data_IF_995212484445
#
_entry.id   IF_995212484445
#
_cell.length_a   1.000
_cell.length_b   1.000
_cell.length_c   1.000
_cell.angle_alpha   90.00
_cell.angle_beta   90.00
_cell.angle_gamma   90.00
#
_symmetry.space_group_name_H-M   'P 1'
#
loop_
_entity.id
_entity.type
_entity.pdbx_description
1 polymer ?
#
# COMPACT_ATOMS: atom_id res chain seq x y z
N UNK A 1 14.70 -21.37 -4.91
CA UNK A 1 13.84 -20.96 -6.10
C UNK A 1 13.71 -22.11 -7.15
N UNK A 2 14.22 -23.32 -7.26
CA UNK A 2 14.28 -24.14 -8.29
C UNK A 2 13.05 -25.49 -7.96
N UNK A 3 12.33 -25.27 -7.31
CA UNK A 3 11.13 -25.93 -7.54
C UNK A 3 9.77 -25.11 -7.52
N UNK A 4 10.18 -23.63 -7.92
CA UNK A 4 8.87 -22.54 -8.45
C UNK A 4 9.37 -22.16 -9.68
N UNK A 5 10.62 -22.03 -10.05
CA UNK A 5 11.16 -21.55 -11.30
C UNK A 5 12.71 -21.86 -11.88
N UNK A 6 12.28 -22.30 -12.87
CA UNK A 6 13.63 -22.50 -14.14
C UNK A 6 14.56 -21.58 -13.82
N UNK A 7 14.19 -20.03 -13.82
CA UNK A 7 15.18 -19.30 -13.36
C UNK A 7 15.54 -18.40 -12.44
N UNK A 8 15.19 -19.84 -11.53
CA UNK A 8 15.98 -19.47 -10.03
C UNK A 8 15.62 -17.89 -9.82
N UNK A 9 16.57 -17.40 -8.80
CA UNK A 9 16.41 -16.41 -8.40
C UNK A 9 16.67 -15.20 -8.95
N UNK A 10 16.65 -15.32 -10.52
CA UNK A 10 16.53 -14.41 -11.20
C UNK A 10 15.14 -14.17 -12.36
N UNK A 11 14.72 -15.04 -11.73
CA UNK A 11 13.13 -15.16 -12.12
C UNK A 11 12.16 -13.57 -11.80
N UNK A 12 11.11 -13.11 -12.69
CA UNK A 12 10.68 -11.70 -12.31
C UNK A 12 9.77 -11.64 -10.55
N UNK A 13 10.08 -10.94 -10.67
CA UNK A 13 9.98 -10.61 -8.93
C UNK A 13 8.67 -10.79 -8.13
N UNK A 14 7.36 -10.62 -8.88
CA UNK A 14 6.18 -11.49 -8.45
C UNK A 14 6.69 -13.02 -8.39
N UNK A 15 7.38 -13.74 -9.11
CA UNK A 15 7.40 -14.56 -9.14
C UNK A 15 8.71 -15.20 -7.61
N UNK A 16 9.19 -14.73 -7.46
CA UNK A 16 10.35 -14.48 -6.65
C UNK A 16 9.38 -14.58 -5.05
N UNK A 17 9.09 -13.45 -4.98
CA UNK A 17 7.99 -12.81 -3.51
C UNK A 17 7.21 -13.70 -3.77
N UNK A 18 6.19 -14.62 -4.61
CA UNK A 18 5.32 -15.83 -4.57
C UNK A 18 5.63 -16.57 -3.83
N UNK A 19 7.22 -16.73 -4.20
CA UNK A 19 8.15 -18.08 -3.95
C UNK A 19 8.22 -18.27 -2.17
N UNK A 20 8.93 -16.91 -1.98
CA UNK A 20 8.83 -16.96 -0.75
C UNK A 20 8.09 -16.56 0.47
N UNK A 21 6.83 -15.99 0.20
CA UNK A 21 6.07 -15.90 0.80
C UNK A 21 4.93 -17.58 0.64
N UNK A 22 5.29 -18.21 0.09
CA UNK A 22 4.77 -19.79 -0.02
C UNK A 22 5.64 -20.61 1.28
N UNK A 23 6.86 -20.31 0.73
CA UNK A 23 7.97 -20.98 1.56
C UNK A 23 8.35 -20.65 3.40
N UNK A 24 7.90 -19.36 3.48
CA UNK A 24 7.48 -18.33 5.10
C UNK A 24 6.45 -19.60 5.36
N UNK A 25 4.96 -19.30 4.91
CA UNK A 25 3.92 -19.56 5.24
C UNK A 25 3.85 -21.44 5.60
N UNK A 26 4.57 -21.94 4.70
CA UNK A 26 4.84 -23.41 4.62
C UNK A 26 5.44 -23.85 5.87
N UNK A 27 6.34 -23.04 6.82
CA UNK A 27 7.35 -23.65 7.45
C UNK A 27 7.09 -23.03 8.46
N UNK A 28 6.05 -21.85 8.66
CA UNK A 28 5.62 -21.12 9.85
C UNK A 28 7.03 -20.20 10.16
N UNK A 29 7.66 -19.61 9.29
CA UNK A 29 8.75 -18.96 9.53
C UNK A 29 8.56 -17.22 8.72
N UNK A 30 9.23 -16.11 9.62
CA UNK A 30 8.96 -14.90 9.86
C UNK A 30 10.12 -14.04 8.57
N UNK A 31 10.98 -15.26 8.03
CA UNK A 31 11.98 -14.51 6.88
C UNK A 31 12.63 -15.96 5.83
N UNK A 32 13.38 -15.24 5.51
CA UNK A 32 14.75 -16.19 4.21
C UNK A 32 15.76 -16.22 3.80
N UNK A 33 16.66 -16.73 4.04
CA UNK A 33 17.75 -16.21 4.02
C UNK A 33 18.51 -15.52 2.62
N UNK A 34 18.75 -14.56 2.25
CA UNK A 34 19.52 -14.10 1.16
C UNK A 34 21.34 -14.37 1.52
N UNK A 35 21.57 -15.60 0.65
CA UNK A 35 22.91 -15.97 0.53
C UNK A 35 24.03 -15.54 -0.76
N UNK A 36 24.57 -14.18 -0.27
CA UNK A 36 25.63 -13.84 -1.30
C UNK A 36 27.36 -13.91 -0.82
N UNK A 37 27.55 -14.79 0.16
CA UNK A 37 28.54 -14.79 0.62
C UNK A 37 29.35 -15.54 -0.53
N UNK A 38 28.84 -16.26 -1.74
CA UNK A 38 29.58 -16.85 -2.69
C UNK A 38 30.30 -15.53 -3.92
N UNK A 39 29.66 -14.45 -3.53
CA UNK A 39 30.48 -13.50 -4.54
C UNK A 39 31.83 -12.89 -4.07
N UNK A 40 31.99 -12.93 -2.47
CA UNK A 40 33.18 -12.26 -1.96
C UNK A 40 33.22 -11.09 -1.74
N UNK A 41 33.77 -10.79 -0.44
CA UNK A 41 33.84 -9.21 0.47
C UNK A 41 33.80 -8.03 -0.88
N UNK A 42 35.39 -8.16 -1.35
CA UNK A 42 35.64 -6.81 -2.37
C UNK A 42 34.42 -6.99 -3.71
N UNK A 43 34.02 -7.95 -3.93
CA UNK A 43 32.62 -7.97 -5.30
C UNK A 43 31.67 -6.90 -4.26
N UNK A 44 31.07 -7.33 -3.07
CA UNK A 44 30.10 -7.13 -2.58
C UNK A 44 30.32 -5.51 -1.78
N UNK A 45 31.20 -5.07 -1.35
CA UNK A 45 32.06 -4.15 -1.14
C UNK A 45 31.62 -2.98 -2.42
N UNK A 46 32.22 -3.31 -3.87
CA UNK A 46 32.65 -2.61 -5.09
C UNK A 46 31.05 -2.34 -5.75
N UNK A 47 30.14 -3.35 -5.75
CA UNK A 47 29.14 -3.50 -6.22
C UNK A 47 27.61 -2.69 -4.93
N UNK A 48 27.76 -2.85 -3.99
CA UNK A 48 26.50 -3.11 -2.69
C UNK A 48 26.97 -1.76 -2.04
N UNK A 49 27.46 -1.04 -1.99
CA UNK A 49 28.55 -0.90 -0.89
C UNK A 49 27.34 0.17 0.00
N UNK A 50 26.45 0.25 -0.25
CA UNK A 50 25.16 0.89 0.80
C UNK A 50 24.18 -0.06 1.55
N UNK A 51 23.99 -1.00 0.82
CA UNK A 51 23.98 -2.44 1.51
C UNK A 51 24.68 -2.63 2.53
N UNK A 52 25.91 -3.37 1.94
CA UNK A 52 26.97 -3.44 2.94
C UNK A 52 27.25 -2.66 4.23
N UNK A 53 27.45 -1.79 4.13
CA UNK A 53 27.66 -0.53 5.13
C UNK A 53 26.10 -0.80 6.01
N UNK A 54 25.03 -0.82 5.44
CA UNK A 54 23.54 -0.85 6.63
C UNK A 54 23.91 -1.91 7.11
N UNK A 55 23.42 -3.13 6.66
CA UNK A 55 23.97 -4.38 7.05
C UNK A 55 25.15 -4.41 8.42
N UNK A 56 26.26 -4.55 8.11
CA UNK A 56 27.22 -4.19 8.71
C UNK A 56 26.87 -3.40 10.35
N UNK A 57 25.90 -2.12 9.87
CA UNK A 57 26.05 -1.29 10.79
C UNK A 57 24.55 -1.98 11.73
N UNK A 58 23.84 -3.00 11.14
CA UNK A 58 23.13 -4.00 12.18
C UNK A 58 23.61 -5.05 12.62
N UNK A 59 24.88 -5.21 12.98
CA UNK A 59 26.09 -6.35 12.80
C UNK A 59 25.49 -7.40 12.19
N UNK A 60 25.24 -7.36 10.89
CA UNK A 60 25.32 -8.22 9.95
C UNK A 60 26.48 -8.40 8.50
N UNK A 61 27.25 -9.32 8.33
CA UNK A 61 28.41 -9.14 7.95
C UNK A 61 28.22 -9.80 6.82
N UNK A 62 27.32 -9.35 5.69
CA UNK A 62 26.97 -10.14 4.56
C UNK A 62 28.19 -10.69 3.56
N UNK A 63 29.36 -10.67 4.22
CA UNK A 63 30.43 -11.34 3.04
C UNK A 63 31.12 -12.61 3.69
N UNK A 64 30.10 -12.61 5.34
CA UNK A 64 30.28 -13.80 6.29
C UNK A 64 29.25 -14.52 6.51
N UNK A 65 27.95 -13.86 6.43
CA UNK A 65 26.68 -14.22 6.56
C UNK A 65 25.52 -13.87 6.04
N UNK A 66 24.38 -14.78 6.11
CA UNK A 66 23.01 -14.53 5.10
C UNK A 66 22.38 -13.34 5.54
N UNK A 67 21.80 -12.86 4.96
CA UNK A 67 20.71 -11.98 5.18
C UNK A 67 19.13 -12.31 5.44
N UNK A 68 18.85 -12.05 6.77
CA UNK A 68 17.85 -12.63 6.84
C UNK A 68 16.51 -11.00 5.73
N UNK A 69 15.34 -11.98 4.91
CA UNK A 69 14.96 -10.80 4.27
C UNK A 69 13.69 -11.46 3.98
N UNK A 70 12.43 -10.90 3.64
CA UNK A 70 10.95 -10.83 3.53
C UNK A 70 11.00 -10.09 2.16
N UNK A 71 9.66 -10.49 1.57
CA UNK A 71 8.97 -9.30 0.33
C UNK A 71 8.11 -8.34 1.21
N UNK A 72 8.73 -7.07 0.74
CA UNK A 72 8.05 -6.24 1.39
C UNK A 72 7.16 -5.55 0.65
N UNK A 73 6.04 -4.54 0.82
CA UNK A 73 5.36 -3.87 -0.48
C UNK A 73 6.42 -2.72 -0.54
N UNK A 74 6.04 -2.30 -2.09
CA UNK A 74 7.13 -1.19 -2.93
C UNK A 74 6.34 -0.24 -2.97
N UNK A 75 5.36 -0.01 -3.90
CA UNK A 75 4.81 0.64 -4.88
C UNK A 75 3.34 0.05 -4.88
N UNK A 76 2.20 1.28 -4.16
CA UNK A 76 0.78 1.36 -5.11
C UNK A 76 0.65 1.42 -6.73
N UNK A 77 0.66 0.31 -7.04
CA UNK A 77 -0.60 0.47 -8.31
C UNK A 77 -2.16 0.69 -8.72
N UNK A 78 -2.40 2.22 -7.65
CA UNK A 78 -3.47 2.62 -7.48
C UNK A 78 -3.59 3.70 -7.02
N UNK A 79 -4.36 4.27 -6.99
CA UNK A 79 -4.89 5.64 -5.35
C UNK A 79 -6.23 5.87 -5.97
N UNK A 80 -6.18 7.35 -6.01
CA UNK A 80 -7.07 8.06 -6.28
C UNK A 80 -7.22 7.98 -7.81
N UNK A 81 -8.27 8.17 -8.54
CA UNK A 81 -8.02 8.45 -9.90
C UNK A 81 -8.17 10.04 -10.27
N UNK A 82 -7.54 10.14 -11.35
CA UNK A 82 -7.50 11.46 -11.83
C UNK A 82 -6.91 11.51 -13.68
N UNK A 83 -7.13 12.82 -14.13
CA UNK A 83 -6.86 12.75 -15.11
C UNK A 83 -5.24 12.73 -15.59
N UNK A 84 -4.68 13.62 -16.62
CA UNK A 84 -3.06 13.92 -17.04
C UNK A 84 -2.72 15.07 -16.34
N UNK A 85 -3.72 15.76 -16.03
CA UNK A 85 -3.61 17.06 -15.30
C UNK A 85 -3.63 16.99 -13.64
N UNK A 86 -3.47 15.82 -13.49
CA UNK A 86 -3.66 15.57 -11.55
C UNK A 86 -5.18 15.66 -11.21
N UNK A 87 -6.08 16.41 -11.86
CA UNK A 87 -7.48 16.67 -11.21
C UNK A 87 -8.32 14.86 -11.12
N UNK A 88 -9.27 15.44 -10.08
CA UNK A 88 -9.88 14.27 -9.48
C UNK A 88 -11.29 14.65 -9.86
N UNK A 89 -12.39 13.47 -9.60
CA UNK A 89 -13.70 13.89 -9.46
C UNK A 89 -14.42 15.28 -8.81
N UNK A 90 -13.37 15.31 -7.78
CA UNK A 90 -13.74 16.56 -6.74
C UNK A 90 -13.31 17.87 -7.60
N UNK A 91 -13.83 18.92 -7.78
CA UNK A 91 -13.48 20.64 -8.30
C UNK A 91 -12.76 20.81 -7.21
N UNK A 92 -11.65 21.20 -7.72
CA UNK A 92 -10.30 22.29 -6.62
C UNK A 92 -9.60 21.11 -5.96
N UNK A 93 -10.08 19.74 -6.31
CA UNK A 93 -9.08 18.71 -5.37
C UNK A 93 -7.88 17.97 -6.78
N UNK A 94 -6.62 17.60 -6.61
CA UNK A 94 -5.97 17.40 -7.32
C UNK A 94 -4.89 16.38 -6.70
N UNK A 95 -4.19 15.46 -7.65
CA UNK A 95 -3.48 14.26 -6.85
C UNK A 95 -2.79 14.27 -7.77
N UNK A 96 -1.26 13.92 -7.76
CA UNK A 96 0.44 13.27 -8.62
C UNK A 96 0.75 12.09 -7.81
N UNK A 97 1.51 11.92 -8.76
CA UNK A 97 2.02 10.66 -8.40
C UNK A 97 2.02 9.27 -7.67
N UNK A 98 2.56 8.82 -6.97
CA UNK A 98 2.20 7.18 -6.53
C UNK A 98 0.94 7.36 -5.50
N UNK A 99 0.55 8.33 -5.16
CA UNK A 99 -1.10 8.61 -4.90
C UNK A 99 -2.08 8.23 -5.93
N UNK A 100 -2.03 8.76 -6.62
CA UNK A 100 -2.93 8.41 -8.19
C UNK A 100 -2.79 7.46 -8.64
N UNK A 101 -4.42 7.03 -9.31
CA UNK A 101 -4.47 6.28 -10.52
C UNK A 101 -4.82 6.61 -11.84
N UNK A 102 -3.68 7.17 -12.55
CA UNK A 102 -3.32 7.50 -14.15
C UNK A 102 -3.65 6.24 -15.14
N UNK A 103 -3.36 4.75 -14.75
CA UNK A 103 -3.55 3.91 -15.51
C UNK A 103 -1.92 3.63 -16.21
N UNK A 104 -1.22 4.64 -15.76
CA UNK A 104 0.10 4.31 -16.65
C UNK A 104 1.13 2.69 -15.84
N UNK A 105 0.71 2.31 -15.08
CA UNK A 105 1.52 1.77 -14.24
C UNK A 105 0.76 0.03 -14.68
N UNK A 106 -0.69 -0.12 -15.33
CA UNK A 106 -1.61 -1.02 -15.17
C UNK A 106 -1.43 -2.07 -13.89
N UNK A 107 -1.36 -3.07 -13.59
CA UNK A 107 -1.15 -4.05 -12.79
C UNK A 107 -0.12 -4.15 -12.03
N UNK A 108 1.37 -3.79 -13.24
CA UNK A 108 2.74 -4.04 -12.51
C UNK A 108 3.54 -2.45 -12.35
N UNK A 109 3.56 -2.19 -12.26
CA UNK A 109 4.54 -1.17 -12.57
C UNK A 109 6.13 -0.74 -12.91
N UNK A 110 6.29 -0.66 -14.15
CA UNK A 110 8.02 -0.68 -14.42
C UNK A 110 8.80 -0.15 -13.90
N UNK A 111 9.66 -0.56 -13.48
CA UNK A 111 10.91 0.57 -12.82
C UNK A 111 11.32 1.44 -13.46
N UNK A 112 11.70 2.93 -12.55
CA UNK A 112 11.83 3.79 -12.58
C UNK A 112 10.87 4.62 -13.25
N UNK A 113 9.66 4.05 -13.59
CA UNK A 113 8.31 5.15 -14.31
C UNK A 113 7.45 5.49 -13.32
N UNK A 114 7.65 5.02 -11.62
CA UNK A 114 7.03 6.19 -10.76
C UNK A 114 8.14 7.57 -10.50
N UNK A 115 9.13 7.70 -10.86
CA UNK A 115 9.85 9.15 -10.58
C UNK A 115 9.53 10.14 -11.99
N UNK A 116 9.35 9.26 -13.21
CA UNK A 116 8.95 9.91 -14.31
C UNK A 116 7.37 10.26 -14.09
N UNK A 117 6.51 9.91 -13.75
CA UNK A 117 5.03 9.88 -13.49
C UNK A 117 4.87 11.42 -12.50
N UNK A 118 6.03 11.28 -11.49
CA UNK A 118 5.87 11.88 -10.37
C UNK A 118 6.43 13.60 -10.93
N UNK A 119 7.08 13.61 -11.90
CA UNK A 119 8.16 14.93 -12.19
C UNK A 119 6.71 15.21 -13.48
N UNK A 120 6.78 14.61 -14.46
CA UNK A 120 5.68 15.01 -15.63
C UNK A 120 4.32 15.54 -15.05
N UNK A 121 3.78 14.72 -14.32
CA UNK A 121 2.50 15.30 -14.13
C UNK A 121 2.12 16.06 -13.03
N UNK A 122 3.06 16.13 -11.90
CA UNK A 122 3.82 17.11 -10.89
C UNK A 122 3.50 18.70 -11.56
N UNK A 123 4.83 18.58 -12.96
CA UNK A 123 4.43 19.84 -13.15
C UNK A 123 3.48 20.01 -14.63
N UNK A 124 2.51 19.25 -14.78
CA UNK A 124 1.50 19.16 -15.40
C UNK A 124 0.11 20.04 -15.15
N UNK A 125 -0.13 19.42 -13.49
CA UNK A 125 -0.79 19.67 -12.10
C UNK A 125 -0.51 21.02 -11.74
N UNK A 126 0.75 21.23 -11.93
CA UNK A 126 1.30 22.95 -11.35
C UNK A 126 0.95 23.76 -12.70
N UNK A 127 1.04 23.65 -13.49
CA UNK A 127 0.55 24.50 -15.17
C UNK A 127 -0.75 24.77 -14.97
N UNK A 128 -1.60 23.70 -14.56
CA UNK A 128 -3.19 23.59 -14.76
C UNK A 128 -3.86 24.68 -13.69
N UNK A 129 -2.62 24.55 -12.58
CA UNK A 129 -3.37 25.08 -11.05
C UNK A 129 -3.08 26.41 -11.77
N UNK A 130 -1.98 27.02 -12.38
CA UNK A 130 -1.87 28.33 -12.57
C UNK A 130 -2.75 29.07 -13.23
N UNK A 131 -3.16 28.10 -14.37
CA UNK A 131 -4.40 29.01 -15.48
C UNK A 131 -5.42 28.83 -15.11
N UNK A 132 -6.04 27.96 -13.91
CA UNK A 132 -7.71 27.66 -13.34
C UNK A 132 -7.43 28.88 -12.51
N UNK A 133 -9.37 29.64 -12.74
CA UNK A 133 -9.55 30.77 -11.77
C UNK A 133 -9.23 30.29 -10.66
N UNK A 134 -8.90 30.96 -9.83
CA UNK A 134 -9.66 31.17 -8.43
C UNK A 134 -9.84 30.71 -7.39
N UNK A 135 -10.54 29.42 -7.39
CA UNK A 135 -11.65 29.13 -6.26
C UNK A 135 -11.89 30.10 -5.20
N UNK A 136 -13.09 30.50 -5.19
CA UNK A 136 -13.46 31.74 -3.85
C UNK A 136 -13.13 30.45 -2.90
N UNK A 137 -12.31 31.51 -2.16
CA UNK A 137 -12.43 30.47 -0.62
C UNK A 137 -13.16 30.76 0.54
N UNK A 138 -14.32 29.96 0.55
CA UNK A 138 -14.71 29.80 1.85
C UNK A 138 -14.18 30.12 3.54
N UNK A 139 -14.69 31.15 4.60
CA UNK A 139 -14.04 30.95 5.45
C UNK A 139 -14.20 29.60 6.46
N UNK A 140 -12.90 28.85 6.54
CA UNK A 140 -12.79 27.86 7.32
C UNK A 140 -13.37 28.56 9.05
N UNK A 141 -14.65 27.45 9.49
CA UNK A 141 -14.77 27.45 10.99
C UNK A 141 -13.25 27.57 11.57
N UNK A 142 -13.61 27.70 13.07
CA UNK A 142 -12.43 27.45 14.14
C UNK A 142 -12.40 26.52 14.64
N UNK A 143 -11.21 25.84 14.90
CA UNK A 143 -11.21 24.29 15.22
C UNK A 143 -12.08 24.44 17.04
N UNK A 144 -12.98 23.46 17.12
CA UNK A 144 -13.87 23.42 18.18
C UNK A 144 -13.18 21.99 19.29
N UNK A 145 -12.23 22.42 20.13
CA UNK A 145 -11.88 21.24 20.99
C UNK A 145 -12.87 20.99 22.24
N UNK A 146 -14.00 21.94 22.16
CA UNK A 146 -14.74 21.59 23.61
C UNK A 146 -15.31 19.99 23.66
N UNK A 147 -15.64 19.59 23.10
CA UNK A 147 -15.96 17.84 22.90
C UNK A 147 -15.07 17.14 23.34
N UNK A 148 -13.96 17.36 23.12
CA UNK A 148 -13.01 16.06 23.26
C UNK A 148 -11.83 16.62 24.50
N UNK A 149 -11.24 15.28 24.98
CA UNK A 149 -10.39 15.34 26.20
C UNK A 149 -9.22 14.94 25.48
N UNK A 150 -8.04 14.59 26.65
CA UNK A 150 -7.09 14.35 26.20
C UNK A 150 -6.68 12.92 26.59
N UNK A 151 -6.09 11.97 25.56
CA UNK A 151 -6.65 10.86 25.61
C UNK A 151 -5.53 10.39 26.92
N UNK A 152 -5.82 9.59 27.61
CA UNK A 152 -5.39 9.18 28.70
C UNK A 152 -4.38 7.80 28.45
N UNK A 153 -4.58 7.32 27.32
CA UNK A 153 -3.74 5.95 26.92
C UNK A 153 -3.33 5.83 25.66
N UNK A 154 -2.33 6.18 24.83
CA UNK A 154 -1.60 6.30 23.82
C UNK A 154 -1.87 4.69 23.39
N UNK A 155 -1.93 3.24 24.14
CA UNK A 155 -1.74 2.17 23.91
C UNK A 155 -3.00 1.28 22.91
N UNK A 156 -3.81 2.28 22.75
CA UNK A 156 -4.84 2.16 21.75
C UNK A 156 -4.82 2.60 20.44
N UNK A 157 -3.96 3.55 20.16
CA UNK A 157 -3.73 3.92 18.74
C UNK A 157 -2.71 3.07 18.61
N UNK A 158 -1.00 2.49 19.30
CA UNK A 158 -0.35 1.61 19.14
C UNK A 158 -0.58 0.28 18.69
N UNK A 159 -1.77 -0.45 19.49
CA UNK A 159 -2.30 -1.65 19.44
C UNK A 159 -2.94 -1.31 18.08
N UNK A 160 -3.87 -1.02 17.81
CA UNK A 160 -4.24 -0.96 16.47
C UNK A 160 -3.60 -0.98 15.30
N UNK A 161 -2.64 0.32 15.41
CA UNK A 161 -1.96 0.46 14.07
C UNK A 161 -0.91 -0.79 13.96
N UNK A 162 -0.38 -1.73 14.90
CA UNK A 162 0.33 -3.02 14.74
C UNK A 162 -0.78 -4.37 14.52
N UNK A 163 -1.48 -4.06 15.02
CA UNK A 163 -2.97 -5.14 14.47
C UNK A 163 -3.27 -5.11 13.02
N UNK A 164 -3.60 -3.89 12.58
CA UNK A 164 -3.98 -3.41 10.93
C UNK A 164 -2.89 -3.89 9.74
N UNK A 165 -1.34 -3.52 10.62
CA UNK A 165 -0.32 -4.28 9.27
C UNK A 165 -0.29 -5.83 9.61
N UNK A 166 -0.23 -6.03 10.80
CA UNK A 166 -0.14 -7.81 11.07
C UNK A 166 -1.49 -8.73 10.18
N UNK A 167 -2.47 -7.73 10.26
CA UNK A 167 -4.19 -7.96 9.41
C UNK A 167 -3.85 -8.00 7.80
N UNK A 168 -3.06 -6.70 7.53
CA UNK A 168 -2.87 -6.82 5.79
C UNK A 168 -1.79 -7.35 5.73
N UNK A 169 -0.82 -7.67 6.10
CA UNK A 169 0.46 -8.51 5.88
C UNK A 169 -0.07 -10.49 5.77
N UNK A 170 -0.88 -10.76 6.54
CA UNK A 170 -1.28 -12.10 6.86
C UNK A 170 -2.59 -12.76 6.07
N UNK A 171 -3.16 -11.30 5.55
CA UNK A 171 -4.53 -11.80 4.84
C UNK A 171 -4.69 -11.39 3.54
N UNK A 172 -4.24 -9.91 3.52
CA UNK A 172 -4.09 -9.62 2.13
C UNK A 172 -2.86 -9.39 1.47
N UNK A 173 -1.81 -9.65 1.76
CA UNK A 173 -0.36 -9.52 1.02
C UNK A 173 -0.88 -10.73 0.35
N UNK A 174 0.87 -11.12 -0.73
CA UNK A 174 1.11 -11.47 -2.06
C UNK A 174 0.46 -12.69 -2.31
N UNK A 175 0.10 -13.51 -1.62
CA UNK A 175 -1.27 -14.43 -2.17
C UNK A 175 -2.70 -14.52 -1.37
N UNK A 176 -3.65 -14.06 -2.31
CA UNK A 176 -4.54 -13.94 -1.70
C UNK A 176 -5.71 -15.08 -1.91
N UNK A 177 -6.90 -15.30 -1.21
CA UNK A 177 -8.09 -16.07 -1.30
C UNK A 177 -9.26 -15.04 -0.88
N UNK A 178 -10.54 -15.24 -1.61
CA UNK A 178 -11.57 -15.06 -0.72
C UNK A 178 -11.73 -14.60 0.49
N UNK A 179 -12.03 -15.77 1.18
CA UNK A 179 -12.33 -16.08 2.18
C UNK A 179 -11.31 -15.51 3.02
N UNK A 180 -9.63 -15.09 2.91
CA UNK A 180 -8.57 -14.26 3.69
C UNK A 180 -9.26 -12.83 3.69
N UNK A 181 -9.45 -12.00 1.89
CA UNK A 181 -10.12 -11.35 1.81
C UNK A 181 -11.16 -10.50 2.71
N UNK A 182 -12.20 -11.71 2.91
CA UNK A 182 -13.75 -11.08 3.39
C UNK A 182 -13.01 -11.49 5.60
N UNK A 183 -12.73 -11.67 5.95
CA UNK A 183 -12.03 -12.01 7.54
C UNK A 183 -11.36 -10.81 7.53
N UNK A 184 -10.63 -10.34 6.50
CA UNK A 184 -9.45 -9.34 6.68
C UNK A 184 -10.60 -7.74 6.75
N UNK A 185 -11.67 -7.59 5.74
CA UNK A 185 -12.76 -6.89 5.88
C UNK A 185 -13.21 -6.34 6.84
N UNK A 186 -13.84 -7.81 7.25
CA UNK A 186 -14.68 -7.76 8.92
C UNK A 186 -13.55 -6.97 9.51
N UNK A 187 -12.43 -7.99 9.88
CA UNK A 187 -12.01 -7.25 11.16
C UNK A 187 -11.57 -5.60 10.71
N UNK A 188 -10.78 -5.21 9.63
CA UNK A 188 -10.95 -3.77 9.17
C UNK A 188 -12.13 -2.61 9.83
N UNK A 189 -13.63 -2.97 9.48
CA UNK A 189 -14.77 -2.75 9.67
C UNK A 189 -14.54 -2.39 11.01
N UNK A 190 -14.61 -3.01 12.20
CA UNK A 190 -13.94 -3.07 13.64
C UNK A 190 -13.07 -2.00 14.13
N UNK A 191 -12.03 -2.43 13.48
CA UNK A 191 -11.10 -1.16 13.79
C UNK A 191 -11.36 -0.12 13.25
N UNK A 192 -11.98 0.46 12.27
CA UNK A 192 -12.34 1.47 11.75
C UNK A 192 -13.71 2.15 12.85
N UNK A 193 -14.60 1.37 13.38
CA UNK A 193 -15.58 1.82 14.08
C UNK A 193 -14.62 2.17 15.67
N UNK A 194 -14.33 1.70 16.45
CA UNK A 194 -13.26 1.68 17.20
C UNK A 194 -12.13 2.85 16.91
N UNK A 195 -11.43 2.93 15.81
CA UNK A 195 -10.67 4.60 15.30
C UNK A 195 -11.43 5.61 15.44
N UNK A 196 -12.76 5.41 15.02
CA UNK A 196 -13.58 6.23 14.30
C UNK A 196 -14.49 7.10 16.02
N UNK A 197 -14.58 6.13 17.07
CA UNK A 197 -15.17 6.34 18.04
C UNK A 197 -14.14 7.26 19.16
N UNK A 198 -12.54 6.28 19.01
CA UNK A 198 -11.50 7.14 19.43
C UNK A 198 -11.11 8.92 18.73
N UNK A 199 -11.42 9.05 17.52
CA UNK A 199 -11.37 10.03 17.28
C UNK A 199 -12.24 10.87 17.35
N UNK A 200 -13.37 10.78 17.81
CA UNK A 200 -14.90 11.41 18.49
C UNK A 200 -14.67 12.48 19.08
N UNK A 201 -14.10 11.33 20.49
CA UNK A 201 -13.84 11.48 22.02
C UNK A 201 -12.53 12.29 22.34
N UNK A 202 -11.68 11.88 21.65
CA UNK A 202 -10.06 12.70 22.22
C UNK A 202 -9.98 13.43 21.10
N UNK A 203 -8.71 14.39 22.22
CA UNK A 203 -7.55 15.17 21.14
C UNK A 203 -7.35 14.92 20.04
N UNK A 204 -6.94 15.08 18.70
CA UNK A 204 -6.58 14.96 16.99
C UNK A 204 -5.09 14.97 17.58
N UNK A 205 -4.39 13.98 17.58
CA UNK A 205 -2.71 13.72 17.11
C UNK A 205 -2.47 12.85 16.19
N UNK A 206 -1.55 12.80 16.17
CA UNK A 206 -0.59 12.84 14.36
C UNK A 206 -0.77 11.01 14.52
N UNK A 207 -0.61 10.60 14.73
CA UNK A 207 -0.80 8.89 15.32
C UNK A 207 -2.25 8.59 14.47
N UNK A 208 -3.29 8.92 15.61
CA UNK A 208 -4.17 8.87 15.26
C UNK A 208 -4.88 9.11 13.79
N UNK A 209 -4.79 10.30 14.06
CA UNK A 209 -4.39 10.50 11.96
C UNK A 209 -4.79 9.55 10.99
N UNK A 210 -3.07 9.38 11.20
CA UNK A 210 -2.20 8.16 10.45
C UNK A 210 -3.07 7.16 10.34
N UNK A 211 -3.42 6.66 11.79
CA UNK A 211 -3.91 5.37 12.09
C UNK A 211 -5.01 5.40 11.41
N UNK A 212 -6.24 6.73 11.29
CA UNK A 212 -7.62 6.19 10.63
C UNK A 212 -7.18 6.31 8.88
N UNK A 213 -6.22 7.07 8.73
CA UNK A 213 -5.79 6.91 7.11
C UNK A 213 -5.47 5.75 6.74
N UNK A 214 -4.65 4.75 7.25
CA UNK A 214 -4.26 3.95 7.20
C UNK A 214 -5.81 2.61 7.01
N UNK A 215 -6.41 2.67 7.97
CA UNK A 215 -7.72 1.93 7.94
C UNK A 215 -8.33 2.11 7.13
N UNK A 216 -8.87 3.27 6.33
CA UNK A 216 -9.57 3.39 5.13
C UNK A 216 -9.08 3.07 4.16
N UNK A 217 -7.58 3.60 3.92
CA UNK A 217 -6.82 2.54 3.14
C UNK A 217 -6.61 0.71 2.57
N UNK A 218 -6.86 0.44 3.98
CA UNK A 218 -6.88 -0.88 3.96
C UNK A 218 -8.23 -1.43 3.63
N UNK A 219 -9.10 -0.42 4.02
CA UNK A 219 -10.54 -1.13 3.57
C UNK A 219 -11.10 -0.64 2.14
N UNK A 220 -10.11 0.20 1.32
CA UNK A 220 -10.03 0.37 0.15
C UNK A 220 -9.29 -0.66 -1.09
N UNK A 221 -8.23 -1.33 -0.27
CA UNK A 221 -7.23 -2.30 -1.13
C UNK A 221 -8.24 -3.34 -1.06
N UNK A 222 -8.35 -3.87 0.41
CA UNK A 222 -9.65 -5.24 0.59
C UNK A 222 -10.59 -5.04 -0.75
N UNK A 223 -11.68 -4.39 -0.49
CA UNK A 223 -12.62 -4.51 -1.51
C UNK A 223 -12.23 -4.01 -2.95
N UNK A 224 -11.03 -3.53 -3.12
CA UNK A 224 -10.32 -3.68 -4.82
C UNK A 224 -10.31 -5.29 -4.94
N UNK A 225 -9.54 -5.65 -4.17
CA UNK A 225 -9.19 -7.01 -4.19
C UNK A 225 -10.18 -8.18 -4.32
N UNK A 226 -11.42 -7.89 -3.29
CA UNK A 226 -12.30 -8.72 -3.50
C UNK A 226 -13.43 -8.54 -4.96
N UNK A 227 -13.29 -7.25 -5.84
CA UNK A 227 -13.73 -7.20 -6.94
C UNK A 227 -13.26 -7.70 -8.14
N UNK A 228 -11.94 -8.04 -8.02
CA UNK A 228 -11.26 -8.23 -9.29
C UNK A 228 -10.78 -9.98 -9.26
N UNK A 229 -11.53 -10.50 -9.92
CA UNK A 229 -11.82 -12.43 -9.91
C UNK A 229 -10.73 -12.24 -11.35
N UNK A 230 -9.86 -12.56 -10.97
CA UNK A 230 -8.47 -12.49 -11.74
C UNK A 230 -7.25 -12.53 -11.26
N UNK A 231 -5.93 -13.06 -11.61
CA UNK A 231 -4.79 -13.03 -11.47
C UNK A 231 -4.51 -12.27 -12.53
N UNK A 232 -3.36 -10.72 -11.98
CA UNK A 232 -3.26 -10.26 -12.94
C UNK A 232 -1.57 -9.27 -12.73
N UNK A 233 -0.71 -9.02 -12.93
CA UNK A 233 0.38 -8.63 -12.14
C UNK A 233 1.03 -8.75 -10.97
N UNK A 234 0.65 -7.97 -9.89
CA UNK A 234 0.98 -7.86 -8.43
C UNK A 234 -0.43 -8.61 -7.72
N UNK A 235 -1.72 -8.44 -8.75
CA UNK A 235 -2.63 -9.07 -7.52
C UNK A 235 -2.68 -10.49 -8.28
N UNK A 236 -2.34 -11.64 -7.22
CA UNK A 236 -2.24 -13.23 -7.50
C UNK A 236 -3.71 -13.61 -6.31
N UNK A 237 -5.06 -14.21 -6.52
CA UNK A 237 -5.89 -15.20 -6.24
C UNK A 237 -5.62 -16.28 -6.61
N UNK A 238 -5.64 -17.50 -5.26
CA UNK A 238 -5.73 -18.76 -5.47
C UNK A 238 -6.69 -18.85 -5.93
N UNK A 239 -8.21 -18.56 -5.96
CA UNK A 239 -9.79 -18.87 -6.18
C UNK A 239 -9.92 -18.26 -7.66
N UNK A 240 -8.84 -17.43 -8.32
CA UNK A 240 -9.00 -16.76 -9.52
C UNK A 240 -7.94 -17.06 -9.83
N UNK A 241 -7.19 -18.02 -10.60
CA UNK A 241 -5.76 -18.02 -10.81
C UNK A 241 -5.28 -17.41 -12.26
N UNK A 242 -6.03 -17.70 -13.10
CA UNK A 242 -6.14 -16.99 -14.46
C UNK A 242 -6.01 -15.72 -14.66
N UNK A 243 -5.95 -15.11 -15.83
CA UNK A 243 -6.12 -13.46 -16.32
C UNK A 243 -7.50 -13.53 -16.94
N UNK A 244 -8.51 -12.77 -16.74
CA UNK A 244 -9.41 -12.57 -18.07
C UNK A 244 -8.84 -11.90 -19.16
N UNK A 245 -9.94 -12.09 -20.44
CA UNK A 245 -9.33 -12.05 -21.54
C UNK A 245 -9.20 -10.57 -22.04
N UNK A 246 -10.16 -9.94 -21.30
CA UNK A 246 -9.68 -8.31 -21.55
C UNK A 246 -9.74 -7.76 -19.89
N UNK A 247 -8.47 -6.71 -20.00
CA UNK A 247 -8.37 -5.82 -18.83
C UNK A 247 -9.12 -4.59 -18.36
N UNK A 248 -9.47 -4.53 -17.97
CA UNK A 248 -10.08 -3.45 -17.38
C UNK A 248 -9.68 -3.25 -15.47
N UNK A 249 -9.65 -1.53 -14.92
CA UNK A 249 -9.66 -1.16 -13.82
C UNK A 249 -10.57 -1.48 -12.93
N UNK A 250 -10.07 -1.47 -11.64
CA UNK A 250 -10.84 -1.97 -10.43
C UNK A 250 -11.17 -0.16 -9.92
N UNK A 251 -13.07 0.25 -10.02
CA UNK A 251 -12.71 1.38 -9.41
C UNK A 251 -13.79 1.32 -8.30
N UNK A 252 -13.69 2.20 -6.95
CA UNK A 252 -14.52 2.32 -6.14
C UNK A 252 -14.99 3.91 -6.26
N UNK A 253 -16.07 3.68 -5.91
CA UNK A 253 -17.09 5.05 -5.98
C UNK A 253 -17.78 5.16 -4.91
N UNK A 254 -17.69 6.18 -4.13
CA UNK A 254 -18.33 6.35 -3.26
C UNK A 254 -20.47 6.09 -3.40
N UNK A 255 -20.92 5.84 -2.72
CA UNK A 255 -22.50 5.38 -3.26
C UNK A 255 -23.07 6.29 -3.13
N UNK A 256 -24.16 6.78 -4.02
CA UNK A 256 -24.78 8.03 -4.40
C UNK A 256 -25.50 8.29 -3.18
N UNK A 257 -25.70 9.29 -2.22
CA UNK A 257 -26.63 9.71 -1.54
C UNK A 257 -27.81 9.21 -1.41
N UNK A 258 -28.27 8.03 -1.22
CA UNK A 258 -29.70 8.12 -1.45
C UNK A 258 -30.63 9.27 -0.91
N UNK A 259 -31.02 10.00 -1.95
CA UNK A 259 -31.97 11.57 -1.70
C UNK A 259 -32.69 11.10 -0.44
N UNK A 260 -32.10 12.29 0.51
CA UNK A 260 -33.38 12.22 1.22
C UNK A 260 -34.43 13.13 0.44
N UNK A 261 -35.55 12.30 1.18
CA UNK A 261 -36.55 13.03 0.62
C UNK A 261 -36.72 13.78 1.24
N UNK A 262 -36.87 15.18 0.75
CA UNK A 262 -36.90 16.40 1.69
C UNK A 262 -38.71 16.37 1.36
N UNK A 263 -39.63 15.89 2.74
CA UNK A 263 -40.78 16.23 3.32
C UNK A 263 -40.78 17.62 4.18
#
# INVERSE_FOLDING_TARGET
MAAHDSRLELAPRDIVARAIDFEMKKHGIDHVWLDARHLGEAFLKAHFPTIHARCLSLGIDIARQPIPVVPAAHYTCGGVVTDLEGRTDLPGLFAVGETTYTGLHGANRLASNSLLECVVLGRTCAERILADPALPVAPLPAWDESKVEDADEQVVIAHNWDELRLLMWNYVGIVRTTKRLERALHRIKLLRDETHDYYANFRVNRDLLELRNLVVCAELIVRSALRRHESRGLHYSRDFPNTLPVSFPTVLTRPAKSGASRS
#
